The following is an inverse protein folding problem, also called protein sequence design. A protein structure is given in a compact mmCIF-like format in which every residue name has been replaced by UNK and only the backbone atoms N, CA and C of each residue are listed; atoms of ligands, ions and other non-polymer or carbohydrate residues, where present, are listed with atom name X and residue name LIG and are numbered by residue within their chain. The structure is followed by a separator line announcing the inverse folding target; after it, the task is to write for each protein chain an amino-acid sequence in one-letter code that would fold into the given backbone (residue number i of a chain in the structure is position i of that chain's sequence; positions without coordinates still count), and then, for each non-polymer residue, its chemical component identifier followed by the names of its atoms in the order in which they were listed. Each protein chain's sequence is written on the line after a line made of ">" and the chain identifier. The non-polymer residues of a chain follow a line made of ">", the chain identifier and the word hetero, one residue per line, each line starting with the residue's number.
data_IF_046997597992
#
_entry.id   IF_046997597992
#
_cell.length_a   1.000
_cell.length_b   1.000
_cell.length_c   1.000
_cell.angle_alpha   90.00
_cell.angle_beta   90.00
_cell.angle_gamma   90.00
#
_symmetry.space_group_name_H-M   'P 1'
#
loop_
_entity.id
_entity.type
_entity.pdbx_description
1 polymer ?
#
# COMPACT_ATOMS: atom_id res chain seq x y z
N UNK A 1 -17.13 1.00 -9.09
CA UNK A 1 -16.22 1.92 -7.94
C UNK A 1 -15.01 2.68 -8.67
N UNK A 2 -14.94 3.35 -7.40
CA UNK A 2 -13.18 3.33 -7.68
C UNK A 2 -12.16 3.39 -6.57
N UNK A 3 -10.75 3.25 -7.19
CA UNK A 3 -9.72 3.10 -6.36
C UNK A 3 -8.55 4.45 -6.61
N UNK A 4 -8.74 4.64 -4.81
CA UNK A 4 -8.50 6.05 -4.63
C UNK A 4 -6.39 5.80 -5.00
N UNK A 5 -5.63 6.06 -5.36
CA UNK A 5 -4.56 6.20 -5.77
C UNK A 5 -3.28 7.51 -5.28
N UNK A 6 -2.41 6.92 -5.43
CA UNK A 6 -1.42 7.67 -4.61
C UNK A 6 -0.04 7.10 -5.62
N UNK A 7 1.21 8.34 -6.01
CA UNK A 7 2.19 8.05 -6.34
C UNK A 7 3.56 8.23 -5.02
N UNK A 8 4.40 7.91 -4.80
CA UNK A 8 5.28 8.50 -3.64
C UNK A 8 6.78 7.77 -4.56
N UNK A 9 7.46 8.86 -3.59
CA UNK A 9 8.85 8.72 -4.22
C UNK A 9 9.57 8.70 -2.75
N UNK A 10 10.31 10.19 -2.45
CA UNK A 10 10.99 10.76 -1.44
C UNK A 10 9.80 11.92 -0.83
N UNK A 11 8.65 11.57 -1.54
CA UNK A 11 7.77 12.36 -1.35
C UNK A 11 6.40 11.81 -2.13
N UNK A 12 5.05 12.72 -2.17
CA UNK A 12 4.32 11.70 -2.51
C UNK A 12 3.11 12.53 -3.56
N UNK A 13 1.99 12.24 -4.32
CA UNK A 13 0.94 12.97 -5.29
C UNK A 13 -0.18 12.18 -4.53
N UNK A 14 -1.25 12.50 -4.32
CA UNK A 14 -2.60 11.83 -4.83
C UNK A 14 -2.92 12.20 -5.68
N UNK A 15 -3.29 11.23 -6.45
CA UNK A 15 -3.61 10.97 -8.17
C UNK A 15 -5.51 10.99 -8.12
N UNK A 16 -6.28 11.33 -9.50
CA UNK A 16 -7.41 11.06 -9.57
C UNK A 16 -7.31 9.70 -9.71
N UNK A 17 -8.50 9.65 -9.09
CA UNK A 17 -8.94 7.94 -8.64
C UNK A 17 -9.24 6.61 -9.79
N UNK A 18 -8.71 6.23 -10.07
CA UNK A 18 -9.02 4.73 -10.87
C UNK A 18 -10.54 4.14 -11.25
N UNK A 19 -10.90 4.37 -12.32
CA UNK A 19 -12.51 4.14 -12.36
C UNK A 19 -12.32 3.23 -13.92
N UNK A 20 -13.56 2.56 -14.39
CA UNK A 20 -14.10 2.05 -15.87
C UNK A 20 -13.74 3.25 -16.62
N UNK A 21 -13.69 4.51 -16.59
CA UNK A 21 -13.16 5.47 -17.49
C UNK A 21 -12.33 5.52 -17.81
N UNK A 22 -10.96 5.45 -17.14
CA UNK A 22 -9.86 5.71 -17.15
C UNK A 22 -8.69 4.31 -17.04
N UNK A 23 -9.20 3.31 -16.92
CA UNK A 23 -7.84 2.41 -16.18
C UNK A 23 -7.24 1.95 -17.29
N UNK A 24 -7.45 1.93 -18.51
CA UNK A 24 -6.80 1.36 -19.79
C UNK A 24 -5.52 2.51 -19.79
N UNK A 25 -5.68 3.74 -19.79
CA UNK A 25 -4.49 4.53 -20.24
C UNK A 25 -4.22 5.47 -19.08
N UNK A 26 -3.72 4.80 -17.58
CA UNK A 26 -3.96 5.32 -16.20
C UNK A 26 -2.46 5.54 -16.37
N UNK A 27 -1.91 4.46 -16.15
CA UNK A 27 -0.10 4.72 -16.20
C UNK A 27 0.40 5.66 -17.02
N UNK A 28 -0.01 6.05 -18.29
CA UNK A 28 0.33 7.03 -19.29
C UNK A 28 -0.29 8.58 -18.97
N UNK A 29 -1.31 8.38 -18.86
CA UNK A 29 -2.17 9.92 -19.01
C UNK A 29 -1.62 10.12 -17.32
N UNK A 30 -2.06 9.82 -16.50
CA UNK A 30 -2.27 9.84 -14.65
C UNK A 30 -0.96 9.99 -13.99
N UNK A 31 -0.06 8.73 -14.31
CA UNK A 31 0.69 8.46 -13.67
C UNK A 31 2.23 9.02 -13.77
N UNK A 32 2.64 9.07 -15.11
CA UNK A 32 3.73 9.56 -15.87
C UNK A 32 3.61 11.07 -16.28
N UNK A 33 2.48 11.42 -16.34
CA UNK A 33 1.77 13.08 -16.33
C UNK A 33 1.82 13.48 -15.23
N UNK A 34 1.75 12.90 -14.33
CA UNK A 34 2.31 13.44 -12.42
C UNK A 34 3.24 14.42 -12.47
N UNK A 35 4.30 14.12 -13.17
CA UNK A 35 5.34 14.96 -13.06
C UNK A 35 6.44 14.78 -11.55
N UNK A 36 6.00 13.93 -10.83
CA UNK A 36 6.34 13.77 -10.09
C UNK A 36 8.28 13.22 -10.08
N UNK A 37 9.08 13.97 -9.31
CA UNK A 37 10.40 13.22 -8.98
C UNK A 37 10.53 11.57 -8.61
N UNK A 38 11.84 11.17 -8.86
CA UNK A 38 11.28 9.80 -8.66
C UNK A 38 13.38 9.56 -7.65
N UNK A 39 13.42 10.48 -7.34
CA UNK A 39 14.65 11.05 -6.30
C UNK A 39 15.01 9.87 -5.29
N UNK A 40 14.28 8.98 -4.39
CA UNK A 40 14.07 8.36 -2.92
C UNK A 40 13.03 7.77 -2.70
N UNK A 41 13.42 7.11 -1.86
CA UNK A 41 12.20 6.14 -1.29
C UNK A 41 11.90 6.26 0.28
N UNK A 42 10.61 6.97 0.35
CA UNK A 42 9.89 6.76 1.18
C UNK A 42 8.48 6.96 1.67
N UNK A 43 8.15 5.78 2.94
CA UNK A 43 6.90 5.06 2.77
C UNK A 43 6.01 6.29 3.81
N UNK A 44 6.34 7.13 4.80
CA UNK A 44 5.81 7.71 5.44
C UNK A 44 5.42 9.04 5.38
N UNK A 45 5.40 9.65 4.08
CA UNK A 45 5.00 10.55 3.82
C UNK A 45 3.67 10.25 3.35
N UNK A 46 3.46 9.32 2.32
CA UNK A 46 2.16 8.38 1.66
C UNK A 46 1.30 7.96 2.52
N UNK A 47 2.03 6.79 3.44
CA UNK A 47 1.09 6.46 4.50
C UNK A 47 0.19 7.59 5.15
N UNK A 48 0.71 8.46 6.00
CA UNK A 48 0.66 9.50 6.65
C UNK A 48 -0.94 9.90 5.67
N UNK A 49 -0.59 10.59 4.57
CA UNK A 49 -1.78 10.87 3.76
C UNK A 49 -2.78 10.28 3.44
N UNK A 50 -2.82 8.64 3.56
CA UNK A 50 -3.61 7.59 3.76
C UNK A 50 -4.19 7.89 4.62
N UNK A 51 -3.57 7.84 6.05
CA UNK A 51 -4.53 7.78 7.69
C UNK A 51 -5.21 8.92 7.49
N UNK A 52 -4.68 10.19 7.27
CA UNK A 52 -5.73 11.34 6.63
C UNK A 52 -6.83 11.33 6.28
N UNK A 53 -6.87 10.77 4.97
CA UNK A 53 -8.01 10.26 4.00
C UNK A 53 -9.23 9.29 4.41
N UNK A 54 -8.83 8.65 5.12
CA UNK A 54 -9.56 7.57 5.86
C UNK A 54 -10.33 7.92 7.12
N UNK A 55 -9.59 9.02 8.07
CA UNK A 55 -9.61 9.72 9.21
C UNK A 55 -10.63 10.83 8.71
N UNK A 56 -10.27 11.79 8.66
CA UNK A 56 -10.82 12.73 8.28
C UNK A 56 -11.55 12.83 6.47
N UNK A 57 -11.18 12.73 5.91
CA UNK A 57 -11.83 12.52 4.53
C UNK A 57 -13.12 11.38 3.84
N UNK A 58 -12.63 11.04 4.67
CA UNK A 58 -13.81 9.28 4.53
C UNK A 58 -13.64 7.99 5.02
N UNK A 59 -14.73 8.74 6.64
CA UNK A 59 -14.41 8.52 7.97
C UNK A 59 -15.93 7.31 8.05
N UNK A 60 -15.80 6.29 7.27
CA UNK A 60 -17.10 5.66 6.84
C UNK A 60 -17.31 4.65 7.82
N UNK A 61 -16.12 4.02 8.65
CA UNK A 61 -15.53 2.99 9.36
C UNK A 61 -16.11 1.72 8.74
N UNK A 62 -16.33 1.91 7.19
CA UNK A 62 -16.04 0.56 6.34
C UNK A 62 -14.11 0.19 6.09
N UNK A 63 -14.14 -1.56 6.65
CA UNK A 63 -12.58 -1.65 6.12
C UNK A 63 -12.04 -1.05 4.97
N UNK A 64 -10.79 -0.11 4.68
CA UNK A 64 -9.81 0.02 3.95
C UNK A 64 -9.10 -0.84 3.85
N UNK A 65 -8.45 -1.18 2.24
CA UNK A 65 -7.96 -2.12 1.85
C UNK A 65 -6.53 -1.30 0.93
N UNK A 66 -5.18 -1.34 1.87
CA UNK A 66 -4.75 -0.50 0.72
C UNK A 66 -3.97 -1.50 0.24
N UNK A 67 -3.20 -1.40 -1.13
CA UNK A 67 -2.52 -2.20 -1.53
C UNK A 67 -1.25 -1.15 -1.89
N UNK A 68 0.31 -1.50 -1.15
CA UNK A 68 1.36 -0.74 -1.29
C UNK A 68 2.22 -1.38 -1.88
N UNK A 69 2.61 -1.35 -3.35
CA UNK A 69 3.40 -1.73 -4.03
C UNK A 69 4.59 -0.94 -4.33
N UNK A 70 5.73 -1.78 -4.07
CA UNK A 70 7.13 -1.54 -3.99
C UNK A 70 8.10 -2.53 -4.35
N UNK A 71 9.53 -1.58 -5.02
CA UNK A 71 10.55 -2.68 -5.75
C UNK A 71 11.86 -2.71 -4.64
N UNK A 72 11.65 -1.77 -3.78
CA UNK A 72 12.89 -1.99 -2.95
C UNK A 72 12.69 -1.35 -1.49
N UNK A 73 13.67 -0.73 -0.73
CA UNK A 73 13.80 -0.82 0.66
C UNK A 73 13.52 1.70 0.65
N UNK A 74 13.21 1.21 1.67
CA UNK A 74 13.05 3.13 1.88
C UNK A 74 14.18 3.75 3.04
N UNK A 75 14.32 4.78 3.22
CA UNK A 75 14.86 5.48 3.92
C UNK A 75 14.69 5.96 5.15
N UNK A 76 12.97 6.14 5.31
CA UNK A 76 12.49 6.37 6.58
C UNK A 76 11.88 5.21 7.42
N UNK A 77 12.51 4.47 7.89
CA UNK A 77 11.92 2.56 8.51
C UNK A 77 11.29 3.28 9.95
N UNK A 78 12.04 3.58 10.77
CA UNK A 78 11.54 4.69 11.89
C UNK A 78 9.89 5.15 11.75
N UNK A 79 9.76 6.12 11.20
CA UNK A 79 8.35 6.72 11.04
C UNK A 79 7.54 6.08 10.20
N UNK A 80 8.13 5.06 9.42
CA UNK A 80 7.28 4.09 9.03
C UNK A 80 6.42 3.65 9.78
N UNK A 81 7.34 2.59 10.51
CA UNK A 81 7.39 1.75 11.79
C UNK A 81 6.29 2.55 12.67
N UNK A 82 5.96 3.48 12.95
CA UNK A 82 4.96 4.54 13.82
C UNK A 82 4.24 4.59 13.47
N UNK A 83 3.94 5.04 11.59
CA UNK A 83 2.39 5.29 11.18
C UNK A 83 2.14 3.47 10.99
N UNK A 84 2.77 2.66 11.00
CA UNK A 84 2.13 1.61 10.94
C UNK A 84 1.34 1.06 12.38
N UNK A 85 1.89 1.59 13.38
CA UNK A 85 1.59 1.12 14.86
C UNK A 85 0.05 2.08 14.48
N UNK A 86 0.40 3.59 13.84
CA UNK A 86 -1.30 4.38 14.29
C UNK A 86 -2.24 3.29 13.29
N UNK A 87 -1.76 3.34 12.08
CA UNK A 87 -2.92 2.56 10.94
C UNK A 87 -3.45 1.40 12.03
N UNK A 88 -2.92 0.68 13.00
CA UNK A 88 -3.19 -0.48 13.67
C UNK A 88 -4.57 -0.23 14.32
N UNK A 89 -4.81 0.89 14.46
CA UNK A 89 -5.70 0.94 15.70
C UNK A 89 -6.71 1.71 14.68
N UNK A 90 -6.84 1.48 13.61
CA UNK A 90 -8.16 2.38 12.79
C UNK A 90 -8.17 0.65 11.96
N UNK A 91 -9.34 0.89 11.31
CA UNK A 91 -9.98 -0.44 10.23
C UNK A 91 -9.38 -0.06 9.08
N UNK A 92 -8.37 -0.14 8.89
CA UNK A 92 -7.19 -0.23 7.83
C UNK A 92 -6.06 -1.31 7.68
N UNK A 93 -6.26 -2.27 6.62
CA UNK A 93 -5.26 -3.15 6.17
C UNK A 93 -4.24 -2.64 5.06
N UNK A 94 -2.67 -2.61 5.20
CA UNK A 94 -2.00 -2.55 4.13
C UNK A 94 -0.96 -4.02 3.90
N UNK A 95 -1.89 -4.21 2.54
CA UNK A 95 -0.73 -5.39 2.03
C UNK A 95 0.29 -5.05 0.87
N UNK A 96 1.78 -4.96 1.74
CA UNK A 96 2.87 -4.76 0.77
C UNK A 96 2.85 -5.59 0.07
N UNK A 97 3.61 -5.34 -1.66
CA UNK A 97 3.83 -5.96 -2.49
C UNK A 97 5.00 -5.91 -2.83
N UNK A 98 6.30 -6.71 -2.36
CA UNK A 98 7.65 -6.51 -2.89
C UNK A 98 8.12 -6.94 -4.34
N UNK A 99 7.92 -6.34 -5.25
CA UNK A 99 8.35 -6.60 -6.75
C UNK A 99 9.80 -6.58 -7.15
N UNK A 100 10.04 -7.32 -7.36
CA UNK A 100 11.65 -8.06 -8.15
C UNK A 100 12.25 -9.16 -7.11
N UNK A 101 13.61 -9.10 -6.94
CA UNK A 101 14.32 -10.46 -6.86
C UNK A 101 14.81 -9.64 -5.25
N UNK A 102 14.65 -8.89 -4.71
CA UNK A 102 15.35 -7.99 -3.42
C UNK A 102 14.35 -9.50 -2.09
N UNK A 103 15.56 -9.21 -1.52
CA UNK A 103 14.90 -9.78 -0.28
C UNK A 103 13.75 -9.55 0.56
N UNK A 104 13.81 -8.27 0.55
CA UNK A 104 12.54 -7.68 1.56
C UNK A 104 12.51 -7.69 2.75
N UNK A 105 13.99 -7.77 3.20
CA UNK A 105 13.93 -7.73 4.83
C UNK A 105 13.13 -7.05 6.02
N UNK A 106 13.12 -5.66 5.42
CA UNK A 106 11.87 -4.58 5.59
C UNK A 106 10.50 -4.95 5.83
N UNK A 107 10.01 -5.41 5.16
CA UNK A 107 8.60 -5.80 4.52
C UNK A 107 8.18 -6.37 5.36
N UNK A 108 8.97 -7.60 5.51
CA UNK A 108 8.96 -8.55 5.93
C UNK A 108 8.99 -8.52 7.62
N UNK A 109 9.77 -7.70 8.04
CA UNK A 109 9.51 -7.11 9.14
C UNK A 109 8.08 -6.19 9.56
N UNK A 110 7.74 -4.99 8.75
CA UNK A 110 7.02 -4.43 8.89
C UNK A 110 5.18 -5.66 8.97
N UNK A 111 5.44 -6.89 8.47
CA UNK A 111 4.14 -7.78 8.71
C UNK A 111 4.70 -8.34 10.36
N UNK A 112 5.28 -8.21 10.80
CA UNK A 112 5.63 -9.10 12.61
C UNK A 112 6.11 -7.68 12.97
N UNK A 113 5.63 -6.81 13.00
CA UNK A 113 5.95 -5.31 13.66
C UNK A 113 5.01 -5.70 15.24
N UNK A 114 6.31 -5.75 16.54
CA UNK A 114 5.33 -5.85 17.32
C UNK A 114 4.10 -4.73 18.04
N UNK A 115 3.77 -4.52 18.88
CA UNK A 115 2.94 -3.45 19.42
C UNK A 115 1.69 -2.95 18.84
N UNK A 116 1.59 -3.48 17.67
CA UNK A 116 -0.12 -3.08 16.90
C UNK A 116 -1.30 -3.12 17.67
N UNK A 117 -2.06 -3.02 18.18
CA UNK A 117 -3.66 -3.24 18.37
C UNK A 117 -4.16 -4.12 17.43
N UNK A 118 -4.25 -4.38 16.21
CA UNK A 118 -4.55 -4.90 15.14
C UNK A 118 -3.02 -5.41 14.41
N UNK A 119 -2.97 -7.17 13.92
CA UNK A 119 -2.26 -7.50 12.90
C UNK A 119 -2.63 -7.03 11.77
N UNK A 120 -2.57 -5.88 11.08
CA UNK A 120 -2.53 -4.92 10.19
C UNK A 120 -2.16 -4.51 8.76
N UNK A 121 -1.25 -5.49 8.78
CA UNK A 121 -0.49 -5.60 7.81
C UNK A 121 -0.07 -6.82 6.94
N UNK A 122 -0.06 -7.35 5.48
CA UNK A 122 0.53 -8.41 5.03
C UNK A 122 1.48 -7.81 4.05
N UNK A 123 2.35 -9.15 3.71
CA UNK A 123 3.10 -8.99 2.47
C UNK A 123 3.44 -10.34 1.52
N UNK A 124 3.39 -10.01 0.34
CA UNK A 124 3.89 -11.10 -0.84
C UNK A 124 4.85 -10.23 -1.34
N UNK A 125 5.82 -10.86 -1.83
CA UNK A 125 6.80 -11.00 -3.01
C UNK A 125 6.67 -11.50 -4.05
N UNK A 126 7.07 -11.17 -5.22
CA UNK A 126 6.41 -11.15 -6.48
C UNK A 126 7.67 -10.57 -7.54
N UNK A 127 7.91 -11.87 -7.92
CA UNK A 127 9.62 -11.68 -8.93
C UNK A 127 9.04 -11.01 -10.02
N UNK A 128 8.16 -11.17 -10.50
CA UNK A 128 7.45 -10.83 -12.09
C UNK A 128 5.99 -10.13 -12.00
N UNK A 129 5.81 -9.82 -12.32
CA UNK A 129 3.99 -9.18 -12.03
C UNK A 129 3.37 -10.02 -13.36
N UNK A 130 4.05 -9.80 -14.57
CA UNK A 130 3.49 -10.80 -15.80
C UNK A 130 3.67 -12.22 -16.21
N UNK A 131 4.81 -12.31 -15.16
CA UNK A 131 4.19 -14.15 -14.71
C UNK A 131 3.17 -14.57 -14.19
N UNK A 132 2.43 -14.10 -13.13
CA UNK A 132 1.17 -14.04 -12.35
C UNK A 132 -0.10 -14.19 -13.52
N UNK A 133 -0.98 -15.19 -13.26
CA UNK A 133 -2.04 -14.87 -13.80
C UNK A 133 -3.17 -13.96 -12.73
N UNK A 134 -4.19 -13.37 -13.36
CA UNK A 134 -5.21 -12.68 -12.40
C UNK A 134 -5.72 -12.77 -11.09
N UNK A 135 -5.81 -14.64 -11.23
CA UNK A 135 -6.74 -15.17 -10.17
C UNK A 135 -5.35 -15.75 -9.41
N UNK A 136 -4.08 -15.98 -9.58
CA UNK A 136 -2.98 -16.27 -8.21
C UNK A 136 -2.61 -14.99 -7.54
N UNK A 137 -2.45 -13.75 -8.77
CA UNK A 137 -2.05 -12.40 -7.82
C UNK A 137 -3.02 -12.15 -7.01
N UNK A 138 -4.91 -12.38 -6.85
CA UNK A 138 -5.52 -12.23 -6.04
C UNK A 138 -5.82 -12.48 -4.96
N UNK A 139 -5.27 -13.90 -5.49
CA UNK A 139 -5.43 -15.29 -4.28
C UNK A 139 -4.62 -14.55 -3.11
N UNK A 140 -3.31 -14.48 -3.78
CA UNK A 140 -2.28 -13.72 -2.60
C UNK A 140 -2.56 -12.95 -2.07
N UNK A 141 -2.70 -11.70 -2.73
CA UNK A 141 -3.41 -10.52 -2.35
C UNK A 141 -3.86 -10.28 -1.07
N UNK A 142 -5.28 -11.12 -1.07
CA UNK A 142 -6.68 -11.17 -0.24
C UNK A 142 -6.28 -12.14 0.56
N UNK A 143 -5.64 -13.34 0.40
CA UNK A 143 -5.71 -14.39 1.75
C UNK A 143 -5.44 -13.29 3.06
N UNK A 144 -4.58 -12.58 3.11
CA UNK A 144 -4.06 -12.04 4.64
C UNK A 144 -5.34 -11.07 4.69
N UNK A 145 -6.15 -10.32 3.82
CA UNK A 145 -6.46 -9.38 4.20
C UNK A 145 -8.05 -9.95 4.85
N UNK A 146 -8.02 -11.10 4.17
CA UNK A 146 -9.74 -11.98 4.79
C UNK A 146 -9.20 -12.43 6.18
N UNK A 147 -8.27 -13.14 6.17
CA UNK A 147 -7.81 -13.69 7.40
C UNK A 147 -7.91 -12.14 8.56
N UNK A 148 -7.63 -11.50 8.29
CA UNK A 148 -7.55 -9.63 9.28
C UNK A 148 -9.17 -9.69 9.40
N UNK A 149 -9.97 -9.92 8.39
CA UNK A 149 -11.74 -9.16 8.37
C UNK A 149 -12.36 -10.07 9.47
N UNK A 150 -11.66 -11.55 9.45
CA UNK A 150 -12.34 -12.54 10.35
C UNK A 150 -11.95 -13.01 11.53
N UNK A 151 -10.83 -12.07 11.93
CA UNK A 151 -9.92 -12.13 13.41
C UNK A 151 -10.52 -10.71 14.25
N UNK A 152 -12.08 -10.00 13.38
CA UNK A 152 -12.43 -8.81 14.34
C UNK A 152 -13.86 -9.09 14.54
#
# INVERSE_FOLDING_TARGET
>A
GKLESWLFSNGYKSLVAVSKSNYEKYVKNVMLESGMSMGGTEYAPVLRDIVRYYKDVEPSGTPAFIIFITDGENEDKLRTNEIILELSKYNIFVQFIGIGREKFEYLKRLDNLNGRKHDNTGFTAVEDMDKLNDEQLYTEILRQYKDWLNKK
#
